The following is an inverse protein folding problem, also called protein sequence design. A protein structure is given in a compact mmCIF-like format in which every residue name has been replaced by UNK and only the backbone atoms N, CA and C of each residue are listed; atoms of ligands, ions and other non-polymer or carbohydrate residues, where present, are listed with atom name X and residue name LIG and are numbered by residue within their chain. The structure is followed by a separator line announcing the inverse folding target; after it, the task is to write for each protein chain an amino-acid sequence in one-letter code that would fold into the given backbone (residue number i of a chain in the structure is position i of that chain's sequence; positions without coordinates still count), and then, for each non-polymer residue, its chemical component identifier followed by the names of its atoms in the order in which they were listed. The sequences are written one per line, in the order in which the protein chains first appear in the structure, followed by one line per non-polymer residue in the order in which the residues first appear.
data_IF_254586295376
#
_entry.id   IF_254586295376
#
_cell.length_a   1.000
_cell.length_b   1.000
_cell.length_c   1.000
_cell.angle_alpha   90.00
_cell.angle_beta   90.00
_cell.angle_gamma   90.00
#
_symmetry.space_group_name_H-M   'P 1'
#
loop_
_entity.id
_entity.type
_entity.pdbx_description
1 polymer ?
#
# COMPACT_ATOMS: atom_id res chain seq x y z
N UNK A 1 11.11 -2.85 2.87
CA UNK A 1 10.54 -4.04 3.01
C UNK A 1 10.38 -5.25 4.03
N UNK A 2 10.27 -5.92 4.91
CA UNK A 2 10.52 -6.45 5.91
C UNK A 2 10.01 -8.11 4.81
N UNK A 3 11.30 -9.11 4.66
CA UNK A 3 10.54 -10.19 4.05
C UNK A 3 11.43 -11.55 5.15
N UNK A 4 11.30 -11.07 6.20
CA UNK A 4 11.41 -11.86 7.53
C UNK A 4 13.21 -12.24 7.67
N UNK A 5 13.56 -13.54 8.10
CA UNK A 5 15.02 -13.42 8.63
C UNK A 5 15.62 -13.46 7.18
N UNK A 6 16.81 -13.41 7.49
CA UNK A 6 18.16 -13.29 6.68
C UNK A 6 17.98 -14.47 5.82
N UNK A 7 18.02 -14.70 4.24
CA UNK A 7 17.64 -15.35 3.43
C UNK A 7 16.45 -16.19 2.85
N UNK A 8 15.08 -15.63 3.97
CA UNK A 8 14.42 -16.04 3.96
C UNK A 8 13.27 -15.15 3.08
N UNK A 9 12.59 -15.70 1.78
CA UNK A 9 11.41 -15.15 1.65
C UNK A 9 10.16 -15.20 2.26
N UNK A 10 9.94 -14.60 3.34
CA UNK A 10 8.92 -15.14 4.11
C UNK A 10 7.85 -13.54 4.40
N UNK A 11 6.78 -13.58 4.92
CA UNK A 11 6.26 -12.32 5.62
C UNK A 11 6.66 -12.92 7.03
N UNK A 12 6.11 -11.27 7.98
CA UNK A 12 6.30 -11.86 9.55
C UNK A 12 5.80 -12.58 9.94
N UNK A 13 4.76 -13.20 9.28
CA UNK A 13 3.46 -14.29 9.73
C UNK A 13 3.71 -15.17 9.67
N UNK A 14 4.75 -15.94 8.64
CA UNK A 14 5.68 -16.84 7.70
C UNK A 14 5.23 -17.21 6.44
N UNK A 15 4.18 -16.59 5.82
CA UNK A 15 3.19 -16.39 4.71
C UNK A 15 4.65 -16.55 3.75
N UNK A 16 4.79 -17.37 2.24
CA UNK A 16 5.88 -17.42 1.25
C UNK A 16 5.81 -16.41 0.81
N UNK A 17 7.16 -15.40 0.26
CA UNK A 17 6.89 -14.49 -1.06
C UNK A 17 7.61 -15.10 -2.02
N UNK A 18 7.61 -14.48 -3.13
CA UNK A 18 7.95 -14.78 -4.48
C UNK A 18 9.64 -14.40 -4.36
N UNK A 19 10.73 -15.21 -4.49
CA UNK A 19 11.60 -14.36 -4.84
C UNK A 19 12.38 -13.94 -6.16
N UNK A 20 11.45 -13.77 -6.79
CA UNK A 20 11.47 -13.31 -7.96
C UNK A 20 10.93 -11.86 -8.03
N UNK A 21 11.57 -10.73 -8.34
CA UNK A 21 11.27 -9.03 -8.45
C UNK A 21 10.12 -9.04 -9.12
N UNK A 22 9.64 -8.07 -9.24
CA UNK A 22 9.40 -7.29 -7.62
C UNK A 22 8.38 -8.78 -6.65
N UNK A 23 8.87 -8.34 -5.34
CA UNK A 23 8.67 -9.03 -4.30
C UNK A 23 7.23 -8.38 -3.74
N UNK A 24 6.93 -7.59 -3.93
CA UNK A 24 5.26 -7.12 -3.69
C UNK A 24 5.06 -6.03 -4.29
N UNK A 25 3.84 -5.58 -4.32
CA UNK A 25 3.22 -4.23 -4.67
C UNK A 25 2.29 -3.34 -3.77
N UNK A 26 2.66 -1.93 -3.93
CA UNK A 26 1.73 -0.87 -3.38
C UNK A 26 0.84 -0.09 -4.39
N UNK A 27 0.07 0.17 -3.60
CA UNK A 27 -1.62 0.40 -4.37
C UNK A 27 -2.12 1.87 -4.19
N UNK A 28 -1.28 3.16 -4.90
CA UNK A 28 -2.07 4.21 -4.00
C UNK A 28 -3.37 4.87 -4.52
N UNK A 29 -3.90 4.61 -3.62
CA UNK A 29 -5.43 5.17 -4.11
C UNK A 29 -6.13 6.50 -3.20
N UNK A 30 -6.42 7.30 -4.42
CA UNK A 30 -6.68 8.52 -4.12
C UNK A 30 -8.05 9.15 -4.71
N UNK A 31 -8.52 10.26 -3.82
CA UNK A 31 -10.00 10.91 -4.29
C UNK A 31 -9.91 12.24 -4.27
N UNK A 32 -10.50 12.49 -5.38
CA UNK A 32 -10.89 13.81 -5.44
C UNK A 32 -12.07 14.80 -4.27
N UNK A 33 -11.55 14.71 -3.22
CA UNK A 33 -12.62 15.76 -2.17
C UNK A 33 -13.19 16.97 -2.36
N UNK A 34 -13.91 17.48 -1.92
CA UNK A 34 -14.41 18.96 -2.33
C UNK A 34 -13.08 20.25 -2.16
N UNK A 35 -12.16 19.54 -1.14
CA UNK A 35 -11.33 20.35 -0.76
C UNK A 35 -9.69 20.44 -1.68
N UNK A 36 -9.82 19.17 -2.86
CA UNK A 36 -9.13 18.63 -3.44
C UNK A 36 -8.92 17.46 -2.95
N UNK A 37 -7.89 17.03 -3.57
CA UNK A 37 -7.35 15.54 -3.66
C UNK A 37 -6.52 14.62 -2.22
N UNK A 38 -7.28 13.66 -1.57
CA UNK A 38 -6.94 12.73 -0.67
C UNK A 38 -6.70 11.63 -1.25
N UNK A 39 -5.46 10.50 -0.07
CA UNK A 39 -4.90 9.48 -0.68
C UNK A 39 -5.21 8.57 0.61
N UNK A 40 -5.62 7.45 0.12
CA UNK A 40 -5.76 6.64 1.40
C UNK A 40 -4.92 5.56 2.13
N UNK A 41 -4.73 6.23 3.15
CA UNK A 41 -3.75 5.43 4.23
C UNK A 41 -4.56 4.17 5.12
N UNK A 42 -3.94 3.32 5.25
CA UNK A 42 -3.85 1.98 6.77
C UNK A 42 -3.33 2.60 7.68
N UNK A 43 -4.05 2.18 9.16
CA UNK A 43 -3.10 1.35 10.31
C UNK A 43 -2.74 0.53 10.20
N UNK A 44 -1.54 -0.15 10.60
CA UNK A 44 -1.32 -1.50 10.87
C UNK A 44 -1.83 -1.62 12.70
N UNK A 45 -2.38 -2.36 12.33
CA UNK A 45 -2.94 -2.87 13.78
C UNK A 45 -1.92 -3.47 15.09
N UNK A 46 -1.14 -4.21 14.14
CA UNK A 46 0.29 -5.06 14.88
C UNK A 46 0.68 -4.52 16.15
N UNK A 47 1.15 -2.88 16.36
CA UNK A 47 1.20 -2.57 17.48
C UNK A 47 0.55 -1.75 18.24
N UNK A 48 -0.59 -2.24 17.69
CA UNK A 48 -1.90 -1.39 18.58
C UNK A 48 -2.60 -0.38 17.84
N UNK A 49 -3.80 0.07 18.57
CA UNK A 49 -4.43 1.38 17.79
C UNK A 49 -3.02 2.90 18.04
N UNK A 50 -2.53 2.85 19.06
CA UNK A 50 -1.32 4.08 19.36
C UNK A 50 -0.41 3.98 18.82
N UNK A 51 0.06 3.11 18.28
CA UNK A 51 1.35 2.80 17.18
C UNK A 51 1.48 3.78 16.57
N UNK A 52 2.47 4.51 16.50
CA UNK A 52 2.62 5.85 14.97
C UNK A 52 4.17 6.49 14.38
N UNK A 53 4.60 4.83 14.80
CA UNK A 53 6.31 4.64 14.60
C UNK A 53 6.25 4.05 12.77
N UNK A 54 7.38 3.46 12.48
CA UNK A 54 7.55 2.77 11.35
C UNK A 54 6.22 1.61 11.11
N UNK A 55 6.17 1.89 9.99
CA UNK A 55 4.95 0.48 8.97
C UNK A 55 3.34 0.93 9.96
N UNK A 56 3.14 2.51 10.50
CA UNK A 56 1.99 2.41 11.40
C UNK A 56 1.07 2.67 10.53
N UNK A 57 1.67 3.52 9.26
CA UNK A 57 0.93 4.63 8.05
C UNK A 57 1.19 3.89 6.91
N UNK A 58 0.60 2.89 5.98
CA UNK A 58 0.91 2.45 4.25
C UNK A 58 -0.27 2.50 3.48
N UNK A 59 0.19 3.03 2.59
CA UNK A 59 -0.87 2.81 1.53
C UNK A 59 -1.65 0.78 1.42
N UNK A 60 -2.36 0.67 1.03
CA UNK A 60 -2.41 -0.67 1.26
C UNK A 60 -1.11 -1.58 -0.23
N UNK A 61 -0.50 -2.58 0.24
CA UNK A 61 0.38 -3.29 -0.06
C UNK A 61 0.66 -4.54 0.77
N UNK A 62 1.39 -5.59 -0.05
CA UNK A 62 1.88 -6.71 0.19
C UNK A 62 2.77 -7.18 -0.68
N UNK A 63 3.37 -8.37 -0.01
CA UNK A 63 4.08 -9.57 -0.90
C UNK A 63 3.30 -10.56 -1.75
N UNK A 64 4.14 -10.47 -2.70
CA UNK A 64 3.56 -11.27 -4.02
C UNK A 64 4.05 -12.65 -3.45
N UNK A 65 2.71 -13.21 -3.58
CA UNK A 65 2.62 -15.20 -3.61
C UNK A 65 4.03 -15.28 -4.81
N UNK A 66 4.57 -16.69 -4.25
CA UNK A 66 5.28 -17.45 -5.40
C UNK A 66 4.47 -17.69 -6.56
N UNK A 67 4.89 -17.62 -7.99
CA UNK A 67 4.15 -17.78 -9.26
C UNK A 67 2.66 -16.64 -9.16
N UNK A 68 2.82 -15.85 -8.61
CA UNK A 68 1.67 -14.72 -8.57
C UNK A 68 1.97 -13.74 -9.51
N UNK A 69 1.11 -13.75 -10.49
CA UNK A 69 1.40 -12.45 -11.51
C UNK A 69 1.51 -10.75 -10.33
N UNK A 70 1.93 -9.83 -10.41
CA UNK A 70 2.50 -8.79 -10.14
C UNK A 70 1.02 -7.71 -10.32
N UNK A 71 0.37 -7.87 -11.49
CA UNK A 71 -1.11 -6.73 -11.12
C UNK A 71 -2.26 -8.00 -10.08
N UNK A 72 -1.77 -9.40 -10.41
CA UNK A 72 -2.77 -10.24 -9.40
C UNK A 72 -2.34 -9.79 -7.77
N UNK A 73 -1.16 -9.51 -7.47
CA UNK A 73 -0.82 -9.46 -5.99
C UNK A 73 -2.03 -7.86 -6.04
N UNK A 74 -1.22 -7.12 -7.00
CA UNK A 74 -1.91 -5.96 -6.14
C UNK A 74 -3.64 -5.76 -6.19
N UNK A 75 -4.45 -6.47 -7.02
CA UNK A 75 -5.75 -6.85 -7.33
C UNK A 75 -6.25 -7.33 -5.85
N UNK A 76 -5.55 -8.36 -5.36
CA UNK A 76 -5.67 -9.25 -4.63
C UNK A 76 -5.58 -8.02 -2.64
N UNK A 77 -4.40 -7.89 -2.98
CA UNK A 77 -3.81 -6.97 -1.61
C UNK A 77 -4.43 -6.07 -1.38
N UNK A 78 -5.27 -5.14 -2.81
CA UNK A 78 -6.21 -3.95 -2.54
C UNK A 78 -7.88 -4.61 -1.71
N UNK A 79 -8.00 -5.62 -2.40
CA UNK A 79 -9.46 -6.47 -2.33
C UNK A 79 -9.17 -6.72 -0.60
N UNK A 80 -8.05 -7.47 -0.16
CA UNK A 80 -7.78 -7.72 1.10
C UNK A 80 -7.87 -6.86 2.12
N UNK A 81 -7.24 -5.71 1.92
CA UNK A 81 -7.09 -4.60 2.69
C UNK A 81 -8.56 -3.75 2.64
N UNK A 82 -8.80 -3.18 1.73
CA UNK A 82 -9.86 -2.22 1.99
C UNK A 82 -11.25 -2.71 1.15
N UNK A 83 -11.48 -3.96 0.41
CA UNK A 83 -12.88 -4.16 0.02
C UNK A 83 -13.02 -3.93 -1.27
N UNK A 84 -11.92 -3.13 -1.69
CA UNK A 84 -11.98 -2.70 -3.24
C UNK A 84 -12.07 -3.65 -4.22
N UNK A 85 -12.21 -3.72 -5.31
CA UNK A 85 -12.68 -4.50 -6.53
C UNK A 85 -12.24 -3.81 -7.46
N UNK A 86 -11.02 -3.91 -7.86
CA UNK A 86 -11.16 -3.22 -8.84
C UNK A 86 -9.49 -3.06 -9.50
N UNK A 87 -9.10 -2.50 -11.02
CA UNK A 87 -8.02 -2.82 -11.49
C UNK A 87 -7.28 -1.54 -11.31
N UNK A 88 -6.48 -1.67 -10.28
CA UNK A 88 -5.33 -0.61 -10.66
C UNK A 88 -4.19 -0.32 -11.61
N UNK A 89 -3.90 0.84 -12.30
CA UNK A 89 -2.67 1.20 -12.98
C UNK A 89 -1.36 0.78 -12.32
N UNK A 90 -0.34 -0.13 -13.23
CA UNK A 90 1.15 0.23 -12.91
C UNK A 90 1.63 1.11 -13.52
N UNK A 91 2.30 1.81 -12.31
CA UNK A 91 3.54 2.52 -12.52
C UNK A 91 4.33 1.86 -12.99
N UNK A 92 5.34 2.65 -14.09
CA UNK A 92 7.04 2.39 -14.69
C UNK A 92 7.73 2.87 -14.00
N UNK A 93 8.60 2.32 -13.10
CA UNK A 93 8.97 2.80 -12.06
C UNK A 93 11.09 2.23 -12.44
N UNK A 94 12.17 2.56 -11.85
CA UNK A 94 13.47 2.02 -11.70
C UNK A 94 13.30 0.37 -10.48
N UNK A 95 13.24 1.11 -10.16
CA UNK A 95 12.76 -0.04 -8.64
C UNK A 95 12.02 -1.16 -9.17
N UNK A 96 12.71 -2.43 -9.44
CA UNK A 96 12.07 -3.56 -9.69
C UNK A 96 12.09 -4.32 -8.79
N UNK A 97 12.45 -4.10 -7.46
CA UNK A 97 12.28 -5.17 -5.92
C UNK A 97 10.68 -5.02 -5.49
N UNK A 98 10.17 -3.73 -5.97
CA UNK A 98 8.34 -3.68 -5.71
C UNK A 98 8.23 -2.92 -6.59
N UNK A 99 6.71 -3.56 -6.92
CA UNK A 99 5.96 -2.57 -7.72
C UNK A 99 4.48 -1.85 -7.12
N UNK A 100 4.91 -0.27 -8.10
CA UNK A 100 3.99 0.44 -7.16
C UNK A 100 2.62 0.77 -8.44
N UNK A 101 1.46 1.01 -7.94
CA UNK A 101 0.10 0.75 -8.88
C UNK A 101 -0.58 2.36 -8.42
N UNK A 102 -1.68 2.54 -9.25
CA UNK A 102 -2.44 3.54 -8.56
C UNK A 102 -3.91 3.40 -8.72
N UNK A 103 -4.60 4.04 -8.27
CA UNK A 103 -6.35 3.56 -8.53
C UNK A 103 -6.59 5.05 -8.36
N UNK A 104 -8.25 5.58 -8.94
CA UNK A 104 -8.44 6.63 -8.48
C UNK A 104 -9.95 6.36 -8.13
N UNK A 105 -10.49 6.64 -7.27
CA UNK A 105 -11.78 6.05 -6.49
C UNK A 105 -13.06 7.57 -6.46
N UNK A 106 -13.97 7.50 -6.29
CA UNK A 106 -14.83 8.80 -6.27
C UNK A 106 -14.69 8.67 -5.04
N UNK A 107 -14.81 10.14 -4.35
CA UNK A 107 -14.92 10.70 -2.95
C UNK A 107 -16.39 10.36 -2.40
N UNK A 108 -16.03 9.47 -0.83
CA UNK A 108 -17.14 8.79 -0.45
C UNK A 108 -17.28 7.30 -0.85
N UNK A 109 -16.10 6.67 -1.39
CA UNK A 109 -16.02 5.14 -2.34
C UNK A 109 -16.00 4.22 -0.11
N UNK A 110 -16.44 3.40 -0.15
CA UNK A 110 -16.39 2.83 0.74
C UNK A 110 -15.56 2.02 0.89
N UNK A 111 -14.64 1.87 2.31
CA UNK A 111 -13.07 1.38 2.57
C UNK A 111 -13.77 0.26 3.49
N UNK A 112 -13.11 -0.90 3.61
CA UNK A 112 -13.62 -1.97 4.41
C UNK A 112 -12.08 -2.43 4.81
N UNK A 113 -11.72 -2.44 6.27
CA UNK A 113 -10.56 -2.74 6.62
C UNK A 113 -11.20 -3.55 7.77
N UNK A 114 -10.76 -4.66 7.34
CA UNK A 114 -10.94 -6.05 8.26
C UNK A 114 -10.92 -6.45 9.89
N UNK A 115 -9.80 -5.42 10.37
CA UNK A 115 -9.32 -5.20 11.49
C UNK A 115 -8.39 -6.26 12.30
N UNK A 116 -7.95 -6.91 11.43
CA UNK A 116 -7.49 -8.30 11.91
C UNK A 116 -5.34 -7.42 11.95
N UNK A 117 -5.42 -6.88 10.65
CA UNK A 117 -3.96 -6.39 10.00
C UNK A 117 -4.08 -4.88 9.88
N UNK A 118 -5.19 -4.54 9.73
CA UNK A 118 -5.61 -3.02 10.01
C UNK A 118 -6.58 -2.79 10.82
N UNK A 119 -6.45 -1.56 11.66
CA UNK A 119 -7.91 -1.42 12.62
C UNK A 119 -8.70 -0.26 12.33
N UNK A 120 -8.04 0.51 11.18
CA UNK A 120 -8.85 1.92 10.76
C UNK A 120 -7.90 2.35 9.45
N UNK A 121 -8.62 3.55 8.92
CA UNK A 121 -8.04 4.40 7.73
C UNK A 121 -8.69 5.86 8.02
N UNK A 122 -7.73 6.25 6.75
CA UNK A 122 -7.75 7.83 7.07
C UNK A 122 -7.64 8.27 5.38
N UNK A 123 -8.52 9.19 5.27
CA UNK A 123 -8.30 10.34 3.72
C UNK A 123 -7.43 10.91 4.37
N UNK A 124 -6.11 11.19 3.62
CA UNK A 124 -5.23 12.80 3.99
C UNK A 124 -4.68 13.21 2.83
N UNK A 125 -4.11 14.58 3.19
CA UNK A 125 -3.74 15.52 1.81
C UNK A 125 -1.98 14.36 1.54
N UNK A 126 -1.76 14.38 0.81
CA UNK A 126 -0.58 14.12 0.00
C UNK A 126 0.89 14.26 0.86
N UNK A 127 0.81 15.64 1.22
CA UNK A 127 1.63 16.13 2.59
C UNK A 127 1.75 15.33 4.06
N UNK A 128 0.48 15.24 4.85
CA UNK A 128 0.31 14.68 5.31
C UNK A 128 0.56 12.95 5.13
N UNK A 129 0.73 12.17 4.36
CA UNK A 129 1.40 10.83 3.53
C UNK A 129 2.78 10.97 4.10
N UNK A 130 3.00 12.21 3.25
CA UNK A 130 4.46 12.21 3.29
C UNK A 130 5.35 11.86 4.62
N UNK A 131 4.71 13.04 5.14
CA UNK A 131 4.97 13.20 6.59
C UNK A 131 4.67 12.02 7.39
N UNK A 132 3.57 11.09 7.21
CA UNK A 132 3.30 9.75 8.45
C UNK A 132 3.77 8.63 7.84
N UNK A 133 4.10 8.49 6.81
CA UNK A 133 4.57 7.20 5.81
C UNK A 133 5.80 7.11 5.96
N UNK A 134 6.17 5.99 6.94
CA UNK A 134 7.50 5.92 7.48
C UNK A 134 7.61 3.92 7.79
N UNK A 135 8.71 3.38 7.09
CA UNK A 135 10.29 4.30 6.99
C UNK A 135 10.01 4.87 5.43
N UNK A 136 11.51 5.40 4.95
CA UNK A 136 11.40 5.92 3.77
C UNK A 136 10.81 5.39 2.64
N UNK A 137 11.32 3.95 2.53
CA UNK A 137 10.54 3.12 1.79
C UNK A 137 9.12 3.06 1.32
N UNK A 138 8.43 3.43 2.34
CA UNK A 138 6.85 3.29 2.08
C UNK A 138 6.66 4.75 1.50
N UNK A 139 7.39 6.27 2.27
CA UNK A 139 6.94 7.30 1.34
C UNK A 139 7.28 7.68 0.33
N UNK A 140 8.44 6.64 -0.49
CA UNK A 140 9.30 6.87 -1.77
C UNK A 140 8.09 6.11 -2.78
N UNK A 141 7.53 4.85 -2.13
CA UNK A 141 6.45 4.30 -3.25
C UNK A 141 4.98 4.94 -3.41
N UNK A 142 5.53 5.75 -2.11
CA UNK A 142 3.64 6.84 -2.11
C UNK A 142 3.82 7.60 -3.06
N UNK A 143 4.95 8.62 -3.05
CA UNK A 143 5.53 9.29 -3.46
C UNK A 143 5.47 9.18 -5.47
N UNK A 144 6.25 8.12 -5.63
CA UNK A 144 6.03 7.39 -6.83
C UNK A 144 4.64 7.53 -7.46
N UNK A 145 3.59 6.95 -6.86
CA UNK A 145 2.43 7.03 -7.64
C UNK A 145 1.81 8.36 -7.08
N UNK A 146 1.92 9.12 -6.00
CA UNK A 146 0.92 10.28 -6.22
C UNK A 146 1.71 11.11 -8.09
N UNK A 147 3.25 11.06 -8.01
CA UNK A 147 4.11 11.68 -8.97
C UNK A 147 3.09 11.28 -10.54
N UNK A 148 2.78 10.02 -10.63
CA UNK A 148 2.13 9.12 -11.52
C UNK A 148 0.82 9.69 -11.71
N UNK A 149 -0.06 10.58 -10.83
CA UNK A 149 -1.63 10.42 -10.82
C UNK A 149 -1.28 12.04 -11.27
N UNK A 150 -0.30 12.86 -10.99
CA UNK A 150 -0.09 14.30 -11.31
C UNK A 150 -0.36 14.77 -9.56
N UNK A 151 -0.16 13.85 -8.29
CA UNK A 151 -1.16 15.44 -7.21
C UNK A 151 0.47 15.83 -6.90
N UNK A 152 -0.15 16.71 -6.02
CA UNK A 152 1.17 17.39 -5.10
C UNK A 152 0.86 17.85 -3.74
#
# INVERSE_FOLDING_TARGET
MNFGGPGEFTTWDGEPVSREPPHGATVVVAALAPEGWRCLLLHRAHHGPSWDGDWAWTPPAGSRKPGEAVTACAVRELREETGLVASPRPVVTEDTDWAVFTLEVPWGTEIAVDGTEHDRFEWVTVAEVLRRSRPAAVSESFSTGCAAMGLS
#
